data_IF_618873836666
#
_entry.id   IF_618873836666
#
_cell.length_a   1.000
_cell.length_b   1.000
_cell.length_c   1.000
_cell.angle_alpha   90.00
_cell.angle_beta   90.00
_cell.angle_gamma   90.00
#
_symmetry.space_group_name_H-M   'P 1'
#
loop_
_entity.id
_entity.type
_entity.pdbx_description
1 polymer ?
#
# COMPACT_ATOMS: atom_id res chain seq x y z
N UNK A 1 -38.16 9.78 -1.39
CA UNK A 1 -37.43 8.85 -2.38
C UNK A 1 -36.92 9.76 -3.30
N UNK A 2 -35.18 10.50 -3.27
CA UNK A 2 -34.82 10.64 -4.78
C UNK A 2 -33.33 11.11 -4.61
N UNK A 3 -32.75 9.91 -4.90
CA UNK A 3 -31.40 9.45 -4.75
C UNK A 3 -30.96 9.96 -6.20
N UNK A 4 -30.56 10.99 -6.21
CA UNK A 4 -30.25 11.76 -7.90
C UNK A 4 -29.21 13.17 -7.22
N UNK A 5 -27.93 12.52 -6.49
CA UNK A 5 -26.70 13.66 -6.40
C UNK A 5 -25.63 12.84 -6.51
N UNK A 6 -25.00 11.56 -6.55
CA UNK A 6 -24.06 11.31 -6.48
C UNK A 6 -22.82 12.26 -8.18
N UNK A 7 -22.96 12.88 -8.20
CA UNK A 7 -21.94 13.57 -8.69
C UNK A 7 -20.57 13.31 -7.86
N UNK A 8 -19.86 12.85 -8.47
CA UNK A 8 -18.60 12.07 -8.03
C UNK A 8 -17.50 13.43 -7.86
N UNK A 9 -17.37 13.93 -7.01
CA UNK A 9 -16.78 14.61 -6.57
C UNK A 9 -15.28 13.99 -6.61
N UNK A 10 -14.45 13.57 -7.48
CA UNK A 10 -13.03 13.57 -7.27
C UNK A 10 -11.98 13.94 -6.61
N UNK A 11 -12.59 14.67 -5.51
CA UNK A 11 -11.41 15.87 -4.25
C UNK A 11 -11.10 15.66 -3.27
N UNK A 12 -11.72 14.43 -2.27
CA UNK A 12 -11.71 14.11 -0.86
C UNK A 12 -11.21 13.30 -0.26
N UNK A 13 -10.74 12.04 -1.10
CA UNK A 13 -9.56 11.33 0.09
C UNK A 13 -8.13 12.03 -0.32
N UNK A 14 -7.82 11.78 0.94
CA UNK A 14 -6.69 12.12 1.61
C UNK A 14 -5.81 11.00 2.88
N UNK A 15 -4.75 10.72 2.79
CA UNK A 15 -4.29 9.92 4.07
C UNK A 15 -3.12 9.00 3.21
N UNK A 16 -3.07 7.85 4.97
CA UNK A 16 -1.76 7.14 4.05
C UNK A 16 -2.29 5.95 2.98
N UNK A 17 -3.25 5.37 4.20
CA UNK A 17 -4.56 4.54 3.09
C UNK A 17 -4.56 4.84 1.60
N UNK A 18 -4.90 6.19 1.51
CA UNK A 18 -5.23 6.57 -0.15
C UNK A 18 -4.47 6.71 -1.06
N UNK A 19 -2.85 7.00 -0.08
CA UNK A 19 -1.44 7.07 -1.25
C UNK A 19 -1.08 5.86 -1.55
N UNK A 20 -1.27 4.89 -0.49
CA UNK A 20 -0.88 3.50 -1.16
C UNK A 20 -2.07 2.83 -2.27
N UNK A 21 -3.22 3.58 -2.28
CA UNK A 21 -4.13 2.50 -2.98
C UNK A 21 -3.99 3.66 -4.16
N UNK A 22 -3.38 5.23 -4.51
CA UNK A 22 -2.90 6.00 -5.69
C UNK A 22 -1.69 5.00 -6.06
N UNK A 23 -1.01 4.61 -4.88
CA UNK A 23 0.47 3.64 -5.60
C UNK A 23 0.26 2.75 -6.65
N UNK A 24 -0.18 2.05 -6.07
CA UNK A 24 -1.19 0.55 -6.76
C UNK A 24 -1.80 1.14 -7.84
N UNK A 25 -2.80 2.10 -8.04
CA UNK A 25 -3.31 2.63 -9.28
C UNK A 25 -2.21 3.65 -10.59
N UNK A 26 -0.99 3.95 -9.64
CA UNK A 26 -0.20 4.39 -10.32
C UNK A 26 0.73 3.89 -11.32
N UNK A 27 1.00 2.48 -10.29
CA UNK A 27 1.98 1.47 -10.65
C UNK A 27 1.29 0.30 -12.25
N UNK A 28 -0.29 0.29 -12.05
CA UNK A 28 -1.15 -0.42 -12.99
C UNK A 28 -1.49 0.41 -14.54
N UNK A 29 -1.84 1.80 -13.83
CA UNK A 29 -2.25 2.58 -15.24
C UNK A 29 -0.56 3.59 -15.25
N UNK A 30 0.07 2.99 -15.41
CA UNK A 30 1.42 4.09 -16.25
C UNK A 30 1.84 5.34 -15.73
N UNK A 31 1.87 5.24 -14.20
CA UNK A 31 1.88 6.71 -13.71
C UNK A 31 0.25 7.62 -13.11
N UNK A 32 -0.67 6.97 -13.16
CA UNK A 32 -2.00 7.95 -13.27
C UNK A 32 -2.30 7.17 -11.69
N UNK A 33 -2.04 7.95 -11.10
CA UNK A 33 -2.46 8.02 -9.40
C UNK A 33 -3.99 7.97 -9.26
N UNK A 34 -4.73 8.62 -9.88
CA UNK A 34 -6.22 9.18 -10.24
C UNK A 34 -6.66 8.02 -10.64
N UNK A 35 -6.62 7.30 -11.53
CA UNK A 35 -7.20 5.87 -11.48
C UNK A 35 -7.52 5.01 -10.83
N UNK A 36 -8.36 5.43 -10.03
CA UNK A 36 -8.62 4.43 -8.74
C UNK A 36 -10.13 5.27 -7.95
N UNK A 37 -10.82 3.93 -8.07
CA UNK A 37 -12.23 4.37 -7.40
C UNK A 37 -11.90 3.80 -5.77
N UNK A 38 -12.87 4.93 -4.74
CA UNK A 38 -12.63 4.74 -3.49
C UNK A 38 -14.06 4.21 -2.55
N UNK A 39 -14.22 3.28 -2.36
CA UNK A 39 -15.30 2.69 -1.17
C UNK A 39 -14.82 2.66 0.18
N UNK A 40 -15.58 3.73 0.67
CA UNK A 40 -16.22 3.74 1.89
C UNK A 40 -16.40 2.64 2.69
N UNK A 41 -15.48 2.17 3.99
CA UNK A 41 -15.98 1.21 4.84
C UNK A 41 -16.36 1.36 6.51
N UNK A 42 -17.56 1.24 6.75
CA UNK A 42 -17.74 1.71 8.04
C UNK A 42 -17.03 0.63 8.77
N UNK A 43 -16.55 -0.77 8.71
CA UNK A 43 -15.66 -1.42 9.33
C UNK A 43 -14.61 -2.28 8.56
N UNK A 44 -13.88 -2.65 9.70
CA UNK A 44 -12.76 -3.94 8.57
C UNK A 44 -13.14 -4.92 8.21
N UNK A 45 -14.34 -5.74 8.93
CA UNK A 45 -14.75 -6.55 8.70
C UNK A 45 -15.89 -6.67 7.36
N UNK A 46 -16.02 -5.51 7.00
CA UNK A 46 -16.87 -5.14 5.68
C UNK A 46 -15.82 -4.77 4.35
N UNK A 47 -14.29 -4.69 4.57
CA UNK A 47 -13.65 -4.94 3.73
C UNK A 47 -13.38 -6.01 3.21
N UNK A 48 -13.12 -6.75 4.27
CA UNK A 48 -13.19 -8.65 4.22
C UNK A 48 -14.16 -9.29 3.52
N UNK A 49 -15.70 -8.59 3.31
CA UNK A 49 -16.72 -9.01 2.96
C UNK A 49 -16.77 -8.80 1.47
N UNK A 50 -16.32 -7.60 1.45
CA UNK A 50 -16.59 -6.83 -0.25
C UNK A 50 -14.98 -7.46 -0.70
N UNK A 51 -13.61 -7.44 -0.67
CA UNK A 51 -12.96 -8.12 -1.41
C UNK A 51 -13.65 -9.59 -1.58
N UNK A 52 -14.17 -10.04 -0.74
CA UNK A 52 -14.27 -11.80 -0.80
C UNK A 52 -15.49 -12.18 -2.03
N UNK A 53 -16.24 -10.77 -1.84
CA UNK A 53 -17.40 -10.55 -3.08
C UNK A 53 -16.92 -9.65 -4.29
N UNK A 54 -15.61 -9.89 -4.70
CA UNK A 54 -15.43 -9.30 -5.58
C UNK A 54 -15.80 -7.80 -5.80
N UNK A 55 -16.27 -7.07 -4.86
CA UNK A 55 -16.53 -5.40 -5.18
C UNK A 55 -15.18 -4.42 -5.11
N UNK A 56 -14.34 -5.26 -4.30
CA UNK A 56 -13.61 -4.55 -4.29
C UNK A 56 -11.78 -5.22 -5.09
N UNK A 57 -10.81 -4.81 -5.38
CA UNK A 57 -10.07 -5.47 -5.66
C UNK A 57 -8.70 -5.53 -4.64
N UNK A 58 -8.81 -4.32 -3.67
CA UNK A 58 -7.49 -3.50 -2.30
C UNK A 58 -8.39 -3.53 -1.25
N UNK A 59 -8.14 -3.69 -0.14
CA UNK A 59 -8.76 -2.96 0.96
C UNK A 59 -7.03 -2.28 1.99
N UNK A 60 -7.23 -1.08 1.62
CA UNK A 60 -6.36 -0.71 2.86
C UNK A 60 -6.66 -0.58 4.72
N UNK A 61 -5.22 -0.91 4.98
CA UNK A 61 -5.89 -0.26 6.82
C UNK A 61 -6.53 -1.61 7.11
N UNK A 62 -5.84 -3.33 6.41
CA UNK A 62 -5.72 -4.47 7.08
C UNK A 62 -4.90 -4.88 8.08
N UNK A 63 -4.86 -5.13 9.02
CA UNK A 63 -4.32 -5.83 10.50
C UNK A 63 -3.21 -7.05 9.59
N UNK A 64 -2.41 -7.33 9.69
CA UNK A 64 -1.32 -8.85 9.86
C UNK A 64 -1.15 -9.25 10.63
N UNK A 65 -2.08 -10.58 11.00
CA UNK A 65 -2.13 -11.58 11.86
C UNK A 65 -2.92 -12.68 11.31
N UNK A 66 -2.50 -14.00 11.97
CA UNK A 66 -2.66 -15.41 11.84
C UNK A 66 -4.01 -15.27 11.93
N UNK A 67 -4.93 -14.50 12.21
CA UNK A 67 -6.31 -14.90 12.11
C UNK A 67 -7.07 -14.81 10.31
N UNK A 68 -6.62 -13.08 10.46
CA UNK A 68 -7.06 -12.84 8.94
C UNK A 68 -6.31 -13.42 7.77
N UNK A 69 -4.71 -13.54 8.19
CA UNK A 69 -4.01 -14.68 7.07
C UNK A 69 -4.56 -16.12 6.73
N UNK A 70 -5.26 -17.06 7.77
CA UNK A 70 -5.70 -17.98 7.63
C UNK A 70 -7.26 -17.98 7.70
N UNK A 71 -7.91 -16.85 8.54
CA UNK A 71 -9.46 -17.98 8.45
C UNK A 71 -9.46 -16.66 8.99
N UNK A 72 -10.14 -15.17 8.65
CA UNK A 72 -10.70 -14.09 8.95
C UNK A 72 -11.93 -14.62 9.38
N UNK A 73 -12.42 -13.94 10.22
CA UNK A 73 -13.78 -14.07 11.06
C UNK A 73 -15.27 -13.83 10.55
N UNK A 74 -15.38 -12.96 9.77
CA UNK A 74 -16.49 -12.59 8.83
C UNK A 74 -16.67 -13.32 7.86
N UNK A 75 -15.57 -13.65 6.83
CA UNK A 75 -15.48 -14.30 5.86
C UNK A 75 -15.32 -15.96 5.47
N UNK A 76 -14.61 -16.42 6.87
CA UNK A 76 -13.88 -18.00 7.34
C UNK A 76 -13.18 -18.28 5.91
N UNK A 77 -12.53 -17.01 5.06
CA UNK A 77 -11.30 -17.03 4.18
C UNK A 77 -10.02 -16.63 4.41
N UNK A 78 -9.29 -17.04 3.90
CA UNK A 78 -7.64 -16.77 4.15
C UNK A 78 -7.38 -15.16 3.25
N UNK A 79 -6.46 -14.47 3.85
CA UNK A 79 -6.33 -13.04 2.65
C UNK A 79 -5.07 -13.05 2.72
N UNK A 80 -4.29 -12.16 1.89
CA UNK A 80 -3.16 -12.27 1.56
C UNK A 80 -2.90 -10.81 1.49
N UNK A 81 -1.52 -9.99 2.34
CA UNK A 81 -1.13 -9.36 2.89
C UNK A 81 0.08 -8.62 2.30
N UNK A 82 0.30 -6.89 2.00
CA UNK A 82 1.06 -6.41 1.63
C UNK A 82 2.42 -6.47 2.67
N UNK A 83 4.04 -6.16 2.36
CA UNK A 83 4.68 -5.45 3.48
C UNK A 83 3.81 -4.77 4.29
N UNK A 84 3.87 -4.30 5.43
CA UNK A 84 3.43 -3.54 6.73
C UNK A 84 3.82 -1.75 6.23
N UNK A 85 2.94 -1.06 6.06
CA UNK A 85 3.32 0.41 5.53
C UNK A 85 3.27 0.93 6.49
N UNK A 86 2.47 0.79 7.95
CA UNK A 86 2.27 1.41 9.14
C UNK A 86 2.55 0.08 10.34
N UNK A 87 2.98 1.37 11.37
CA UNK A 87 3.23 0.46 12.56
C UNK A 87 2.02 1.12 13.72
N UNK A 88 1.82 0.65 14.35
CA UNK A 88 0.97 1.54 15.73
C UNK A 88 1.96 1.35 16.73
N UNK A 89 1.35 2.70 17.74
CA UNK A 89 2.28 2.72 18.92
C UNK A 89 1.92 1.71 20.23
N UNK A 90 0.23 1.53 19.90
CA UNK A 90 -0.60 0.82 21.19
C UNK A 90 -0.29 -0.35 21.30
N UNK A 91 -0.31 -1.03 22.44
CA UNK A 91 0.05 -2.38 22.84
C UNK A 91 -0.93 -3.61 21.78
N UNK A 92 -1.47 -3.40 21.38
CA UNK A 92 -1.96 -3.68 20.21
C UNK A 92 -1.46 -4.30 19.33
N UNK A 93 -0.54 -3.17 18.66
CA UNK A 93 0.93 -3.61 17.36
C UNK A 93 -0.15 -3.12 16.07
N UNK A 94 -0.26 -2.87 16.08
CA UNK A 94 -1.13 -2.41 14.55
C UNK A 94 -0.63 -2.41 13.51
N UNK A 95 -0.66 -2.89 12.70
CA UNK A 95 0.72 -3.65 11.60
C UNK A 95 -0.46 -2.91 10.00
N UNK A 96 -0.18 -2.18 10.00
CA UNK A 96 -1.31 -1.61 8.50
C UNK A 96 -1.08 -2.31 7.14
N UNK A 97 -1.37 -2.69 6.63
CA UNK A 97 -1.36 -3.26 5.18
C UNK A 97 -2.18 -3.16 3.94
N UNK A 98 -1.63 -3.22 2.39
CA UNK A 98 -2.78 -3.52 1.60
C UNK A 98 -3.33 -5.58 1.97
N UNK A 99 -4.58 -5.36 1.91
CA UNK A 99 -4.97 -6.21 1.41
C UNK A 99 -5.52 -6.79 0.15
N UNK A 100 -5.47 -8.10 0.05
CA UNK A 100 -5.87 -9.05 -1.02
C UNK A 100 -6.53 -10.17 -1.06
N UNK A 101 -6.88 -10.65 -2.28
CA UNK A 101 -7.80 -12.05 -2.14
C UNK A 101 -6.20 -12.80 -2.06
N UNK A 102 -6.32 -14.16 -1.69
CA UNK A 102 -5.26 -15.16 -1.60
C UNK A 102 -4.79 -15.76 -2.89
N UNK A 103 -6.29 -15.84 -4.02
CA UNK A 103 -6.49 -16.76 -5.32
C UNK A 103 -5.95 -16.04 -6.50
N UNK A 104 -5.13 -14.72 -6.39
CA UNK A 104 -4.56 -14.35 -7.70
C UNK A 104 -3.10 -14.03 -6.95
N UNK A 105 -2.08 -14.74 -7.54
CA UNK A 105 -0.71 -14.61 -7.38
C UNK A 105 -0.07 -13.41 -7.84
N UNK A 106 -0.68 -13.43 -9.03
CA UNK A 106 0.21 -11.72 -10.00
C UNK A 106 -0.70 -10.96 -9.09
N UNK A 107 -1.72 -10.48 -8.59
CA UNK A 107 -2.09 -9.40 -8.00
C UNK A 107 -1.18 -9.01 -6.81
N UNK A 108 -1.63 -10.45 -5.51
CA UNK A 108 -1.13 -10.08 -4.24
C UNK A 108 0.47 -9.80 -4.80
N UNK A 109 1.09 -10.04 -5.33
CA UNK A 109 2.80 -10.20 -5.60
C UNK A 109 2.58 -8.63 -6.07
N UNK A 110 2.15 -8.11 -7.42
CA UNK A 110 2.12 -6.24 -7.97
C UNK A 110 1.13 -5.48 -6.28
N UNK A 111 0.67 -6.08 -6.00
CA UNK A 111 0.38 -5.25 -4.00
C UNK A 111 1.18 -4.83 -3.40
N UNK A 112 2.05 -6.38 -3.24
CA UNK A 112 2.95 -6.19 -1.92
C UNK A 112 4.24 -5.32 -2.65
N UNK A 113 4.94 -5.38 -4.01
CA UNK A 113 5.73 -4.71 -4.51
C UNK A 113 5.36 -3.32 -4.46
N UNK A 114 3.93 -3.04 -4.72
CA UNK A 114 3.79 -1.42 -4.56
C UNK A 114 4.82 -1.30 -3.58
N UNK A 115 4.09 -1.04 -2.54
CA UNK A 115 4.27 -0.54 -1.03
C UNK A 115 5.90 -1.44 -0.75
N UNK A 116 6.87 -2.61 -1.14
CA UNK A 116 7.83 -2.64 -1.03
C UNK A 116 8.92 -1.31 -1.99
N UNK A 117 8.60 -1.10 -2.88
CA UNK A 117 9.36 -0.32 -3.62
C UNK A 117 9.39 1.55 -3.01
N UNK A 118 8.43 1.36 -2.51
CA UNK A 118 8.10 3.14 -1.67
C UNK A 118 8.85 3.38 -0.88
N UNK A 119 9.05 1.94 0.36
CA UNK A 119 10.23 2.24 0.91
C UNK A 119 11.82 1.14 0.03
N UNK A 120 11.88 0.79 -0.66
CA UNK A 120 13.11 0.74 -1.09
C UNK A 120 13.84 2.26 -1.58
N UNK A 121 12.98 2.85 -2.44
CA UNK A 121 13.26 4.68 -3.03
C UNK A 121 13.64 5.17 -1.80
N UNK A 122 12.87 5.12 -0.57
CA UNK A 122 13.59 5.88 0.21
C UNK A 122 14.63 5.39 1.08
N UNK A 123 15.11 3.71 1.18
CA UNK A 123 16.13 3.38 1.80
C UNK A 123 17.09 3.95 0.75
N UNK A 124 17.26 4.52 -0.66
CA UNK A 124 18.09 4.61 -1.35
C UNK A 124 18.24 6.14 -1.98
N UNK A 125 17.32 6.95 -1.30
CA UNK A 125 17.26 8.45 -1.69
C UNK A 125 16.57 8.79 -2.66
N UNK A 126 16.09 7.84 -2.89
CA UNK A 126 15.18 8.14 -4.12
C UNK A 126 13.45 8.92 -4.39
N UNK A 127 13.36 10.49 -4.24
CA UNK A 127 12.55 10.79 -3.99
C UNK A 127 11.41 10.86 -5.73
N UNK A 128 10.26 11.09 -5.22
CA UNK A 128 9.61 11.62 -6.46
C UNK A 128 10.23 12.40 -7.63
N UNK A 129 10.57 13.21 -7.63
CA UNK A 129 12.17 14.17 -8.28
C UNK A 129 12.76 12.97 -8.95
N UNK A 130 12.96 12.03 -8.76
CA UNK A 130 13.99 10.75 -9.31
C UNK A 130 13.44 9.51 -9.26
N UNK A 131 12.08 9.57 -9.21
CA UNK A 131 11.52 8.12 -10.03
C UNK A 131 12.49 7.69 -10.99
N UNK A 132 12.79 8.01 -11.91
CA UNK A 132 13.90 7.55 -12.97
C UNK A 132 14.49 6.57 -12.65
N UNK A 133 15.46 6.51 -11.44
CA UNK A 133 16.24 5.88 -10.75
C UNK A 133 15.55 4.10 -10.12
N UNK A 134 14.48 4.38 -10.13
CA UNK A 134 13.90 2.97 -9.83
C UNK A 134 14.22 2.21 -11.22
N UNK A 135 14.49 0.91 -10.67
CA UNK A 135 14.76 -0.32 -11.75
C UNK A 135 13.41 -0.17 -12.57
N UNK A 136 13.52 -0.88 -13.74
CA UNK A 136 12.49 -1.51 -14.64
C UNK A 136 12.54 -2.87 -14.19
N UNK A 137 11.22 -3.51 -14.16
CA UNK A 137 10.53 -4.57 -14.23
C UNK A 137 10.49 -5.39 -15.30
N UNK A 138 10.45 -6.85 -15.26
CA UNK A 138 9.79 -7.43 -16.54
C UNK A 138 9.02 -8.35 -16.13
N UNK A 139 8.28 -8.69 -14.80
CA UNK A 139 7.96 -9.58 -14.28
C UNK A 139 6.50 -9.75 -14.46
N UNK A 140 5.90 -8.76 -14.68
CA UNK A 140 4.34 -8.54 -15.40
C UNK A 140 4.20 -8.13 -16.67
N UNK A 141 5.24 -8.03 -17.39
CA UNK A 141 5.69 -7.89 -18.76
C UNK A 141 6.13 -6.65 -19.25
N UNK A 142 5.74 -6.53 -20.67
CA UNK A 142 6.64 -5.11 -21.19
C UNK A 142 5.59 -3.71 -20.84
N UNK A 143 4.22 -3.89 -20.88
CA UNK A 143 3.74 -2.66 -20.49
C UNK A 143 3.41 -2.20 -18.67
N UNK A 144 4.12 -2.93 -18.22
CA UNK A 144 4.22 -2.30 -16.62
C UNK A 144 5.78 -2.76 -16.47
N UNK A 145 6.36 -2.41 -17.41
CA UNK A 145 8.00 -2.35 -17.04
C UNK A 145 8.29 -1.13 -16.34
N UNK A 146 7.76 -0.29 -16.10
CA UNK A 146 8.12 0.97 -15.46
C UNK A 146 7.48 1.00 -14.01
N UNK A 147 6.95 -0.03 -13.78
CA UNK A 147 5.88 0.28 -12.38
C UNK A 147 6.27 0.82 -11.11
N UNK A 148 7.30 0.17 -11.01
CA UNK A 148 8.57 1.12 -10.15
C UNK A 148 8.53 2.50 -9.71
N UNK A 149 8.98 2.87 -11.11
CA UNK A 149 9.49 4.02 -11.88
C UNK A 149 7.81 4.88 -11.65
N UNK A 150 6.69 4.64 -11.88
CA UNK A 150 5.17 4.81 -12.17
C UNK A 150 4.88 5.35 -10.75
N UNK A 151 5.14 4.52 -9.56
CA UNK A 151 4.83 4.70 -7.87
C UNK A 151 5.38 5.30 -8.00
N UNK A 152 6.80 5.77 -7.76
CA UNK A 152 7.74 6.48 -7.21
C UNK A 152 6.98 8.03 -7.95
N UNK A 153 7.08 8.38 -9.03
CA UNK A 153 6.69 9.41 -10.09
C UNK A 153 5.12 9.72 -9.27
N UNK A 154 4.28 9.28 -8.72
CA UNK A 154 2.73 9.11 -7.99
C UNK A 154 2.75 9.64 -7.12
N UNK A 155 3.39 9.25 -5.96
CA UNK A 155 3.50 9.38 -5.20
C UNK A 155 4.61 9.32 -4.17
N UNK A 156 5.66 9.20 -4.50
CA UNK A 156 7.10 9.54 -3.89
C UNK A 156 7.27 8.03 -3.27
N UNK A 157 8.67 8.55 -2.07
CA UNK A 157 8.91 7.55 -1.43
C UNK A 157 8.20 7.32 0.02
N UNK A 158 8.44 6.03 0.42
CA UNK A 158 7.36 6.24 2.05
C UNK A 158 7.77 7.21 2.69
N UNK A 159 8.97 7.92 3.26
CA UNK A 159 9.24 9.06 4.16
C UNK A 159 8.63 10.15 3.42
N UNK A 160 8.27 10.49 2.12
CA UNK A 160 7.43 11.53 1.22
C UNK A 160 5.72 11.10 1.85
N UNK A 161 5.76 9.67 1.48
CA UNK A 161 4.23 9.45 1.64
C UNK A 161 3.83 9.95 3.29
N UNK A 162 4.93 9.36 4.21
CA UNK A 162 4.55 9.50 5.65
C UNK A 162 4.51 10.99 5.97
N UNK A 163 5.56 11.94 5.45
CA UNK A 163 5.47 13.25 5.93
C UNK A 163 4.30 13.94 5.48
N UNK A 164 3.77 13.75 4.67
CA UNK A 164 2.44 14.61 3.74
C UNK A 164 1.44 14.05 4.07
N UNK A 165 0.92 12.61 4.86
CA UNK A 165 -0.03 12.13 5.58
C UNK A 165 -0.32 12.07 7.04
N UNK A 166 0.60 11.49 7.64
CA UNK A 166 0.63 11.71 9.09
C UNK A 166 1.58 11.91 10.12
N UNK A 167 2.80 12.78 9.52
CA UNK A 167 4.17 13.20 10.34
C UNK A 167 3.31 14.34 11.67
N UNK A 168 2.06 15.39 10.82
CA UNK A 168 2.12 16.42 12.08
C UNK A 168 0.71 15.38 13.31
N UNK A 169 0.49 14.52 12.93
CA UNK A 169 -0.49 14.19 13.92
C UNK A 169 -0.27 13.08 14.41
N UNK A 170 0.92 12.03 13.98
CA UNK A 170 1.82 10.48 14.39
C UNK A 170 2.93 10.76 14.24
N UNK A 171 3.89 11.35 14.82
CA UNK A 171 5.47 11.47 14.75
C UNK A 171 5.87 10.53 14.06
N UNK A 172 7.27 9.85 13.03
CA UNK A 172 7.94 8.85 12.55
C UNK A 172 8.61 8.50 13.55
N UNK A 173 8.44 7.25 14.11
CA UNK A 173 9.49 6.63 14.98
C UNK A 173 9.30 5.22 14.77
N UNK A 174 10.14 4.93 15.66
CA UNK A 174 10.48 3.17 15.81
C UNK A 174 9.84 2.59 14.45
N UNK A 175 9.47 1.42 14.14
CA UNK A 175 9.13 0.47 13.56
C UNK A 175 8.84 0.78 11.94
N UNK A 176 8.71 2.29 12.02
CA UNK A 176 8.04 3.25 10.63
C UNK A 176 9.61 3.99 10.39
N UNK A 177 10.56 3.88 10.77
CA UNK A 177 11.73 4.69 10.13
C UNK A 177 12.90 3.54 9.24
N UNK A 178 13.06 3.67 8.18
CA UNK A 178 14.27 2.61 8.10
C UNK A 178 15.14 2.48 8.66
N UNK A 179 15.72 1.20 8.26
CA UNK A 179 16.96 0.81 9.83
C UNK A 179 17.98 0.73 9.02
N UNK A 180 18.36 2.15 9.33
CA UNK A 180 19.61 2.67 8.89
C UNK A 180 20.94 2.41 10.19
N UNK A 181 22.19 1.99 10.23
CA UNK A 181 22.59 2.01 11.00
C UNK A 181 23.45 0.78 11.63
N UNK A 182 24.05 0.33 13.28
CA UNK A 182 24.42 -0.51 13.63
C UNK A 182 23.22 -1.15 14.43
N UNK A 183 22.94 -1.21 14.55
CA UNK A 183 21.48 -1.57 15.72
C UNK A 183 20.64 -1.94 14.73
N UNK A 184 20.08 -2.63 13.98
CA UNK A 184 18.93 -3.72 12.78
C UNK A 184 18.29 -4.50 13.68
N UNK A 185 17.18 -3.72 13.77
CA UNK A 185 15.92 -3.90 14.68
C UNK A 185 14.52 -3.90 13.56
N UNK A 186 13.73 -4.39 13.64
CA UNK A 186 12.51 -4.40 12.96
C UNK A 186 12.16 -3.29 12.13
N UNK A 187 11.77 -3.16 10.93
CA UNK A 187 10.83 -4.22 9.89
C UNK A 187 10.93 -3.63 8.31
N UNK A 188 11.16 -2.39 7.93
CA UNK A 188 11.44 -2.14 6.82
C UNK A 188 12.66 -2.94 6.14
N UNK A 189 12.30 -4.10 5.79
CA UNK A 189 13.95 -4.90 5.74
C UNK A 189 14.25 -4.00 4.08
N UNK A 190 15.13 -4.27 3.59
CA UNK A 190 15.67 -3.75 2.81
C UNK A 190 15.98 -4.60 1.43
N UNK A 191 15.73 -4.88 0.41
CA UNK A 191 15.29 -6.19 -0.14
C UNK A 191 16.39 -5.94 -0.94
N UNK A 192 17.02 -7.74 -0.55
CA UNK A 192 18.50 -8.38 -1.14
C UNK A 192 18.51 -8.20 -2.74
N UNK A 193 18.93 -7.98 -3.76
CA UNK A 193 19.38 -8.37 -4.59
C UNK A 193 18.54 -7.17 -5.99
N UNK A 194 18.50 -6.15 -5.38
CA UNK A 194 17.95 -4.83 -7.02
C UNK A 194 19.24 -4.24 -7.23
N UNK A 195 20.11 -4.66 -7.26
CA UNK A 195 21.89 -3.96 -7.67
C UNK A 195 21.80 -4.31 -8.68
#
# INVERSE_FOLDING_TARGET
MDASSLSSSSSSYSGLDVDFCRAVAAGLFGGDGTAVEFVDLSSGSEGYEKLSNLEVDVMAGGTWNLENDVQEASTGLGFAFSQPYFYGYSEEEDNLCLVTREDDQDWLTFVFWTVAATIHAEEHDITQELYSDMPTIYVYGASLDRMFQDVIFSVGNYGEIYNRSLQELIPRRGRNRLNSGMHPGPQHYPMPGLI
#
